data_IF_984273411828
#
_entry.id   IF_984273411828
#
_cell.length_a   1.000
_cell.length_b   1.000
_cell.length_c   1.000
_cell.angle_alpha   90.00
_cell.angle_beta   90.00
_cell.angle_gamma   90.00
#
_symmetry.space_group_name_H-M   'P 1'
#
loop_
_entity.id
_entity.type
_entity.pdbx_description
1 polymer ?
#
# COMPACT_ATOMS: atom_id res chain seq x y z
N UNK A 1 17.18 -14.62 -10.92
CA UNK A 1 17.43 -13.15 -11.66
C UNK A 1 18.75 -12.87 -13.17
N UNK A 2 18.58 -12.27 -13.87
CA UNK A 2 19.63 -12.27 -15.15
C UNK A 2 20.42 -10.84 -14.72
N UNK A 3 21.57 -10.58 -15.79
CA UNK A 3 22.25 -9.49 -15.67
C UNK A 3 21.50 -8.47 -16.13
N UNK A 4 20.71 -8.79 -17.25
CA UNK A 4 20.08 -7.27 -18.00
C UNK A 4 19.32 -7.01 -16.36
N UNK A 5 18.16 -7.54 -15.96
CA UNK A 5 17.33 -7.10 -15.09
C UNK A 5 18.29 -6.22 -13.86
N UNK A 6 19.41 -6.89 -13.28
CA UNK A 6 20.45 -6.62 -12.27
C UNK A 6 20.57 -5.22 -12.66
N UNK A 7 21.36 -4.73 -14.15
CA UNK A 7 21.71 -3.11 -14.63
C UNK A 7 20.37 -2.74 -14.59
N UNK A 8 19.34 -3.03 -15.07
CA UNK A 8 18.17 -2.11 -14.35
C UNK A 8 17.60 -1.49 -13.25
N UNK A 9 17.69 -2.41 -12.32
CA UNK A 9 18.00 -2.38 -10.90
C UNK A 9 18.54 -1.23 -10.54
N UNK A 10 19.99 -1.55 -10.63
CA UNK A 10 20.94 -0.71 -10.48
C UNK A 10 20.62 0.84 -10.77
N UNK A 11 20.79 0.74 -12.80
CA UNK A 11 20.46 1.97 -13.29
C UNK A 11 18.93 3.10 -12.13
N UNK A 12 17.70 2.25 -12.00
CA UNK A 12 16.66 2.66 -10.90
C UNK A 12 17.15 3.13 -10.06
N UNK A 13 17.90 2.63 -8.76
CA UNK A 13 18.80 2.84 -7.62
C UNK A 13 19.25 4.12 -7.68
N UNK A 14 20.67 4.37 -9.02
CA UNK A 14 21.00 5.77 -8.99
C UNK A 14 20.30 7.11 -9.65
N UNK A 15 19.50 6.60 -10.41
CA UNK A 15 17.97 7.37 -11.45
C UNK A 15 17.50 7.92 -10.53
N UNK A 16 17.14 6.71 -9.77
CA UNK A 16 15.85 7.23 -8.55
C UNK A 16 16.77 8.54 -7.57
N UNK A 17 17.70 8.03 -6.74
CA UNK A 17 18.42 9.08 -6.62
C UNK A 17 18.52 10.43 -6.45
N UNK A 18 19.10 10.48 -7.84
CA UNK A 18 19.40 11.38 -8.43
C UNK A 18 18.16 12.21 -8.86
N UNK A 19 16.90 11.99 -9.09
CA UNK A 19 15.77 12.59 -9.34
C UNK A 19 15.06 12.92 -7.99
N UNK A 20 15.62 12.45 -6.75
CA UNK A 20 15.28 13.11 -5.14
C UNK A 20 14.01 11.77 -5.08
N UNK A 21 13.97 11.12 -5.28
CA UNK A 21 13.73 9.30 -5.07
C UNK A 21 14.22 8.69 -3.63
N UNK A 22 13.50 7.68 -3.59
CA UNK A 22 13.77 6.72 -2.00
C UNK A 22 15.42 6.03 -2.28
N UNK A 23 15.72 5.44 -1.32
CA UNK A 23 16.83 5.24 -1.34
C UNK A 23 16.25 3.37 -1.59
N UNK A 24 17.20 2.94 -2.91
CA UNK A 24 16.86 1.33 -2.82
C UNK A 24 17.80 0.44 -2.54
N UNK A 25 17.42 -0.36 -1.71
CA UNK A 25 18.41 -1.30 -1.19
C UNK A 25 17.79 -2.76 -2.34
N UNK A 26 18.50 -3.34 -2.96
CA UNK A 26 18.85 -3.85 -4.26
C UNK A 26 18.52 -5.76 -3.73
N UNK A 27 18.68 -5.64 -2.92
CA UNK A 27 18.79 -7.13 -2.33
C UNK A 27 17.48 -7.38 -1.76
N UNK A 28 16.84 -6.42 -0.81
CA UNK A 28 15.17 -6.38 -0.85
C UNK A 28 14.57 -6.17 -1.64
N UNK A 29 15.23 -5.29 -2.99
CA UNK A 29 14.24 -5.00 -4.06
C UNK A 29 13.95 -6.29 -4.89
N UNK A 30 14.82 -7.10 -4.92
CA UNK A 30 14.93 -8.75 -5.24
C UNK A 30 14.50 -9.89 -4.66
N UNK A 31 14.23 -9.58 -2.92
CA UNK A 31 13.56 -10.52 -2.73
C UNK A 31 12.22 -10.18 -1.95
N UNK A 32 11.72 -9.27 -1.75
CA UNK A 32 10.34 -8.79 -0.88
C UNK A 32 9.82 -8.04 -2.11
N UNK A 33 8.78 -8.48 -2.27
CA UNK A 33 7.49 -8.12 -3.14
C UNK A 33 7.23 -7.41 -3.06
N UNK A 34 6.75 -7.07 -1.82
CA UNK A 34 6.05 -5.79 -1.10
C UNK A 34 6.94 -4.57 -1.15
N UNK A 35 8.64 -4.92 -0.41
CA UNK A 35 8.85 -3.90 -1.09
C UNK A 35 9.76 -3.32 -2.36
N UNK A 36 9.26 -3.75 -3.22
CA UNK A 36 9.39 -3.28 -4.47
C UNK A 36 8.32 -2.82 -5.31
N UNK A 37 7.26 -3.52 -4.63
CA UNK A 37 5.75 -2.82 -5.58
C UNK A 37 5.73 -1.52 -4.48
N UNK A 38 6.00 -0.94 -3.08
CA UNK A 38 6.21 0.19 -2.73
C UNK A 38 7.38 1.38 -3.51
N UNK A 39 8.56 0.72 -3.74
CA UNK A 39 9.35 1.22 -4.36
C UNK A 39 9.20 1.80 -5.51
N UNK A 40 8.57 0.42 -6.88
CA UNK A 40 7.89 1.22 -7.84
C UNK A 40 6.85 1.91 -7.99
N UNK A 41 5.78 2.21 -7.35
CA UNK A 41 4.95 2.93 -7.14
C UNK A 41 5.66 4.39 -6.27
N UNK A 42 6.19 4.24 -5.44
CA UNK A 42 7.46 6.29 -5.23
C UNK A 42 7.95 6.68 -6.24
N UNK A 43 8.62 5.35 -7.36
CA UNK A 43 9.31 5.61 -8.43
C UNK A 43 8.24 6.62 -9.55
N UNK A 44 7.01 5.89 -9.49
CA UNK A 44 6.30 6.23 -10.53
C UNK A 44 5.86 7.68 -10.23
N UNK A 45 5.41 8.16 -9.22
CA UNK A 45 5.21 9.46 -8.74
C UNK A 45 6.11 10.75 -8.46
N UNK A 46 7.30 10.46 -9.46
CA UNK A 46 8.25 11.21 -9.30
C UNK A 46 8.43 11.81 -10.77
N UNK A 47 8.78 13.28 -11.43
CA UNK A 47 8.67 13.92 -12.58
C UNK A 47 9.51 13.56 -13.90
N UNK A 48 9.85 12.17 -13.40
CA UNK A 48 10.36 12.12 -14.73
C UNK A 48 10.41 10.76 -15.61
N UNK A 49 9.71 10.43 -16.64
CA UNK A 49 9.30 9.82 -17.97
C UNK A 49 10.05 8.50 -17.49
N UNK A 50 11.60 9.26 -18.13
CA UNK A 50 12.03 7.71 -18.25
C UNK A 50 12.16 6.71 -16.99
N UNK A 51 12.08 7.09 -15.96
CA UNK A 51 12.37 6.83 -14.86
C UNK A 51 11.06 5.75 -14.43
N UNK A 52 10.09 6.15 -14.48
CA UNK A 52 8.78 5.94 -14.50
C UNK A 52 8.62 4.57 -15.84
N UNK A 53 9.16 5.03 -16.89
CA UNK A 53 9.11 3.83 -17.64
C UNK A 53 9.85 2.57 -17.10
N UNK A 54 11.10 2.70 -16.56
CA UNK A 54 12.06 1.74 -16.11
C UNK A 54 11.87 1.09 -15.58
N UNK A 55 10.80 1.63 -13.99
CA UNK A 55 9.92 1.29 -13.12
C UNK A 55 8.99 0.48 -13.42
N UNK A 56 8.01 0.76 -14.47
CA UNK A 56 7.24 -0.16 -14.89
C UNK A 56 7.46 -1.07 -15.74
N UNK A 57 8.60 -1.30 -16.69
CA UNK A 57 9.37 -2.40 -17.14
C UNK A 57 9.78 -3.51 -15.58
N UNK A 58 10.48 -2.67 -14.75
CA UNK A 58 11.36 -3.70 -13.58
C UNK A 58 9.93 -4.05 -13.22
N UNK A 59 8.75 -3.44 -13.04
CA UNK A 59 7.65 -4.25 -11.91
C UNK A 59 6.81 -5.38 -13.05
N UNK A 60 7.02 -5.42 -14.26
CA UNK A 60 6.28 -6.28 -15.38
C UNK A 60 7.48 -7.47 -15.15
N UNK A 61 9.35 -7.58 -14.97
CA UNK A 61 9.97 -8.34 -15.00
C UNK A 61 9.92 -9.29 -13.62
N UNK A 62 9.22 -8.25 -12.71
CA UNK A 62 8.87 -9.25 -11.17
C UNK A 62 7.95 -9.74 -11.01
N UNK A 63 7.12 -9.49 -12.01
CA UNK A 63 5.38 -10.09 -11.85
C UNK A 63 4.66 -9.51 -11.26
N UNK A 64 4.61 -8.16 -10.86
CA UNK A 64 4.07 -7.22 -9.97
C UNK A 64 3.08 -6.11 -10.85
N UNK A 65 2.61 -6.24 -12.00
CA UNK A 65 1.48 -5.96 -12.91
C UNK A 65 0.19 -5.91 -12.93
N UNK A 66 0.37 -7.06 -12.16
CA UNK A 66 -1.19 -7.67 -11.99
C UNK A 66 -1.98 -7.67 -10.59
N UNK A 67 -0.73 -7.56 -9.57
CA UNK A 67 -0.97 -6.91 -7.81
C UNK A 67 -2.02 -6.26 -8.29
N UNK A 68 -2.62 -5.97 -7.99
CA UNK A 68 -3.63 -4.87 -7.79
C UNK A 68 -3.58 -3.52 -6.38
N UNK A 69 -3.57 -2.42 -6.62
CA UNK A 69 -2.47 -1.85 -5.61
C UNK A 69 -3.73 -2.08 -4.11
N UNK A 70 -2.67 -2.36 -3.54
CA UNK A 70 -3.15 -2.90 -2.09
C UNK A 70 -3.09 -1.36 -1.40
N UNK A 71 -4.69 -0.77 -1.59
CA UNK A 71 -4.59 0.64 -0.56
C UNK A 71 -3.91 0.50 0.68
N UNK A 72 -3.10 1.37 0.83
CA UNK A 72 -2.38 1.53 2.69
C UNK A 72 -3.77 0.96 3.49
N UNK A 73 -3.69 0.45 3.86
CA UNK A 73 -4.39 0.08 5.24
C UNK A 73 -3.53 1.17 5.90
N UNK A 74 -4.57 1.77 6.29
CA UNK A 74 -4.88 3.14 7.27
C UNK A 74 -4.97 2.26 8.48
N UNK A 75 -3.75 3.08 9.38
CA UNK A 75 -3.22 2.07 10.50
C UNK A 75 -4.68 2.15 11.67
N UNK A 76 -5.03 0.71 11.84
CA UNK A 76 -5.77 0.53 12.72
C UNK A 76 -5.59 0.80 14.41
N UNK A 77 -5.70 2.01 14.70
CA UNK A 77 -5.02 2.07 15.79
C UNK A 77 -6.21 1.49 17.07
N UNK A 78 -5.34 0.86 18.01
CA UNK A 78 -6.43 0.10 18.60
C UNK A 78 -7.00 1.25 20.10
N UNK A 79 -8.99 1.31 19.20
CA UNK A 79 -9.69 2.11 20.16
C UNK A 79 -10.19 0.80 20.92
N UNK A 80 -9.30 0.97 21.99
CA UNK A 80 -9.15 0.65 23.66
C UNK A 80 -10.45 1.70 24.18
N UNK A 81 -11.67 1.43 23.96
CA UNK A 81 -12.79 1.98 24.81
C UNK A 81 -13.86 1.32 25.32
N UNK A 82 -13.48 1.06 26.09
CA UNK A 82 -14.49 0.68 27.47
C UNK A 82 -15.60 1.56 27.51
N UNK A 83 -17.04 1.42 27.03
CA UNK A 83 -18.02 1.94 28.19
C UNK A 83 -19.28 1.07 28.04
N UNK A 84 -19.83 0.45 28.95
CA UNK A 84 -21.14 0.18 29.10
C UNK A 84 -22.42 -0.25 28.26
N UNK A 85 -23.07 -1.33 28.54
CA UNK A 85 -24.32 -1.24 28.58
C UNK A 85 -25.21 -1.10 27.56
N UNK A 86 -25.68 -2.28 26.79
CA UNK A 86 -26.65 -2.71 26.38
C UNK A 86 -27.12 -4.07 26.25
N UNK A 87 -27.14 -4.90 27.35
CA UNK A 87 -27.57 -6.51 27.40
C UNK A 87 -28.74 -6.43 28.46
N UNK A 88 -29.98 -6.37 28.05
CA UNK A 88 -31.03 -6.93 28.73
C UNK A 88 -32.27 -6.53 27.76
N UNK A 89 -33.30 -7.03 27.24
CA UNK A 89 -34.90 -6.29 27.11
C UNK A 89 -35.65 -6.63 28.80
N UNK A 90 -35.81 -5.89 28.88
CA UNK A 90 -37.29 -5.91 29.70
C UNK A 90 -38.42 -4.97 30.05
N UNK A 91 -39.11 -5.65 28.83
CA UNK A 91 -40.92 -4.95 29.06
C UNK A 91 -40.78 -3.81 30.64
N UNK A 92 -41.74 -3.13 29.57
CA UNK A 92 -42.85 -1.93 29.93
C UNK A 92 -43.70 -1.57 29.37
N UNK A 93 -44.70 -1.93 29.17
CA UNK A 93 -46.14 -2.16 28.54
C UNK A 93 -46.60 -0.35 28.67
N UNK A 94 -46.90 0.55 27.65
CA UNK A 94 -47.42 1.82 27.80
C UNK A 94 -48.23 1.55 26.43
N UNK A 95 -49.53 1.17 26.48
CA UNK A 95 -50.49 1.09 25.59
C UNK A 95 -51.05 2.56 25.28
N UNK A 96 -50.63 3.46 24.28
CA UNK A 96 -51.31 4.17 23.94
C UNK A 96 -52.14 4.32 22.91
N UNK A 97 -53.08 3.63 23.15
CA UNK A 97 -54.40 3.44 22.73
C UNK A 97 -55.65 4.70 22.85
N UNK A 98 -55.55 5.65 21.42
CA UNK A 98 -56.62 6.87 21.47
C UNK A 98 -58.10 6.66 21.33
N UNK A 99 -58.46 7.23 22.60
CA UNK A 99 -60.30 7.09 22.95
C UNK A 99 -60.44 8.84 23.60
N UNK A 100 -61.78 9.14 23.04
CA UNK A 100 -62.19 10.82 23.24
C UNK A 100 -62.54 10.72 24.49
#
# INVERSE_FOLDING_TARGET
MDRETLNEMVKLKFASRKAGGPEIDLVKLAADARYADGVFSAVESLPDESLVLLAMTLRDKFGLLAVRPVMPEETAEPVEAARSEAAAPTTERYMLGARS
#
